data_IF_666997234547
#
_entry.id   IF_666997234547
#
_cell.length_a   1.000
_cell.length_b   1.000
_cell.length_c   1.000
_cell.angle_alpha   90.00
_cell.angle_beta   90.00
_cell.angle_gamma   90.00
#
_symmetry.space_group_name_H-M   'P 1'
#
loop_
_entity.id
_entity.type
_entity.pdbx_description
1 polymer ?
#
# COMPACT_ATOMS: atom_id res chain seq x y z
N UNK A 1 18.70 -25.83 0.90
CA UNK A 1 19.23 -25.15 -0.45
C UNK A 1 18.66 -23.76 0.20
N UNK A 2 19.03 -22.82 0.18
CA UNK A 2 18.07 -21.47 0.72
C UNK A 2 18.38 -20.86 -0.69
N UNK A 3 17.27 -20.70 -1.08
CA UNK A 3 16.80 -19.95 -2.33
C UNK A 3 17.05 -18.65 -2.24
N UNK A 4 18.48 -18.03 -2.23
CA UNK A 4 18.49 -16.74 -2.54
C UNK A 4 17.79 -16.20 -3.66
N UNK A 5 16.37 -15.73 -3.31
CA UNK A 5 15.50 -15.16 -4.28
C UNK A 5 16.12 -13.93 -4.93
N UNK A 6 17.08 -13.64 -6.20
CA UNK A 6 17.02 -12.94 -6.91
C UNK A 6 16.42 -11.20 -6.80
N UNK A 7 16.96 -10.10 -6.68
CA UNK A 7 16.28 -9.06 -7.12
C UNK A 7 15.51 -9.25 -8.04
N UNK A 8 15.50 -9.62 -8.98
CA UNK A 8 14.02 -10.10 -10.28
C UNK A 8 13.51 -10.96 -9.93
N UNK A 9 13.31 -11.52 -9.41
CA UNK A 9 12.33 -12.59 -8.60
C UNK A 9 11.24 -11.92 -7.80
N UNK A 10 10.38 -11.11 -8.22
CA UNK A 10 8.82 -10.57 -7.80
C UNK A 10 8.03 -11.67 -7.72
N UNK A 11 6.98 -11.72 -6.86
CA UNK A 11 5.88 -12.91 -6.55
C UNK A 11 4.56 -12.09 -7.79
N UNK A 12 3.95 -13.50 -8.16
CA UNK A 12 2.87 -13.09 -9.34
C UNK A 12 1.73 -12.48 -8.19
N UNK A 13 1.79 -12.50 -6.84
CA UNK A 13 1.13 -11.64 -5.88
C UNK A 13 0.83 -10.64 -5.57
N UNK A 14 2.42 -9.88 -6.02
CA UNK A 14 2.65 -8.22 -6.34
C UNK A 14 2.02 -8.02 -7.54
N UNK A 15 2.28 -8.43 -8.63
CA UNK A 15 1.42 -8.07 -9.30
C UNK A 15 0.15 -7.96 -9.57
N UNK A 16 -0.37 -8.98 -9.15
CA UNK A 16 -1.82 -8.76 -8.50
C UNK A 16 -2.09 -8.41 -7.47
N UNK A 17 -1.27 -7.36 -6.84
CA UNK A 17 -1.81 -6.59 -5.72
C UNK A 17 -1.94 -5.74 -6.62
N UNK A 18 -0.89 -5.36 -7.10
CA UNK A 18 -0.80 -3.91 -7.93
C UNK A 18 -2.43 -3.81 -8.82
N UNK A 19 -2.78 -4.91 -9.38
CA UNK A 19 -3.62 -4.38 -10.68
C UNK A 19 -4.78 -4.10 -9.45
N UNK A 20 -5.19 -5.42 -8.33
CA UNK A 20 -6.77 -5.19 -7.52
C UNK A 20 -6.81 -3.82 -7.06
N UNK A 21 -5.69 -3.28 -6.96
CA UNK A 21 -5.46 -1.93 -5.64
C UNK A 21 -5.84 -0.79 -7.14
N UNK A 22 -5.22 -1.23 -7.70
CA UNK A 22 -5.73 0.15 -9.47
C UNK A 22 -6.91 0.17 -9.39
N UNK A 23 -7.86 -1.36 -9.76
CA UNK A 23 -9.23 -1.10 -9.83
C UNK A 23 -9.84 -1.32 -8.53
N UNK A 24 -9.33 -1.03 -7.36
CA UNK A 24 -10.11 -0.48 -6.29
C UNK A 24 -10.53 -1.62 -5.15
N UNK A 25 -10.43 -2.64 -5.88
CA UNK A 25 -10.68 -4.10 -4.75
C UNK A 25 -9.25 -4.01 -3.61
N UNK A 26 -9.66 -3.19 -3.00
CA UNK A 26 -8.51 -2.72 -1.73
C UNK A 26 -8.51 -3.86 -0.64
N UNK A 27 -9.58 -4.45 -0.38
CA UNK A 27 -9.96 -5.80 0.51
C UNK A 27 -9.27 -7.22 -0.59
N UNK A 28 -9.69 -7.22 -1.22
CA UNK A 28 -9.04 -8.27 -2.08
C UNK A 28 -7.20 -8.09 -2.08
N UNK A 29 -6.84 -7.26 -2.75
CA UNK A 29 -5.42 -6.42 -2.64
C UNK A 29 -4.62 -6.81 -1.19
N UNK A 30 -5.40 -6.42 -0.08
CA UNK A 30 -4.94 -7.19 1.28
C UNK A 30 -4.84 -8.49 1.37
N UNK A 31 -5.82 -9.35 0.66
CA UNK A 31 -6.21 -10.78 0.97
C UNK A 31 -4.52 -11.06 0.26
N UNK A 32 -4.38 -11.29 -1.28
CA UNK A 32 -3.25 -11.26 -2.21
C UNK A 32 -1.89 -11.03 -1.39
N UNK A 33 -1.51 -9.86 -1.09
CA UNK A 33 -0.39 -9.41 -0.42
C UNK A 33 -0.41 -9.77 0.72
N UNK A 34 -1.11 -10.04 1.70
CA UNK A 34 -1.02 -10.96 3.19
C UNK A 34 -0.58 -12.47 2.78
N UNK A 35 -0.90 -13.06 1.99
CA UNK A 35 -0.43 -14.48 1.52
C UNK A 35 1.09 -14.53 1.49
N UNK A 36 1.41 -13.33 0.29
CA UNK A 36 2.73 -13.60 -0.72
C UNK A 36 3.62 -13.06 0.49
N UNK A 37 3.02 -11.82 2.22
CA UNK A 37 3.92 -11.90 3.02
C UNK A 37 4.23 -12.73 3.82
N UNK A 38 2.98 -13.57 4.42
CA UNK A 38 3.24 -15.02 5.15
C UNK A 38 4.64 -15.23 4.67
N UNK A 39 4.79 -15.67 3.02
CA UNK A 39 5.89 -16.74 2.86
C UNK A 39 7.28 -16.04 2.83
N UNK A 40 7.09 -14.22 2.73
CA UNK A 40 8.38 -13.79 2.62
C UNK A 40 9.27 -13.48 3.48
N UNK A 41 10.60 -14.43 3.41
CA UNK A 41 11.08 -14.14 4.84
C UNK A 41 12.55 -13.71 4.42
N UNK A 42 12.40 -12.75 3.34
CA UNK A 42 13.46 -11.77 2.58
C UNK A 42 13.49 -9.87 2.75
N UNK A 43 14.18 -9.37 2.12
CA UNK A 43 14.39 -8.01 2.55
C UNK A 43 13.14 -6.99 1.55
N UNK A 44 12.19 -8.41 1.43
CA UNK A 44 11.37 -8.05 0.66
C UNK A 44 9.89 -7.64 1.64
N UNK A 45 9.75 -8.16 2.94
CA UNK A 45 8.79 -8.31 3.74
C UNK A 45 8.42 -6.76 4.30
N UNK A 46 8.98 -6.26 4.53
CA UNK A 46 8.58 -4.73 4.90
C UNK A 46 8.06 -4.19 3.87
N UNK A 47 7.98 -4.69 2.27
CA UNK A 47 7.46 -3.43 1.33
C UNK A 47 6.35 -4.06 1.79
N UNK A 48 5.37 -5.63 1.51
CA UNK A 48 4.77 -6.74 0.91
C UNK A 48 3.76 -5.70 2.27
N UNK A 49 4.60 -5.31 3.47
CA UNK A 49 3.87 -4.60 4.67
C UNK A 49 3.39 -3.81 4.49
N UNK A 50 4.21 -2.73 3.99
CA UNK A 50 3.77 -1.59 3.73
C UNK A 50 2.61 -1.33 2.67
N UNK A 51 2.67 -2.23 1.59
CA UNK A 51 1.34 -2.14 0.62
C UNK A 51 0.26 -2.55 1.29
N UNK A 52 0.34 -3.63 2.04
CA UNK A 52 -1.07 -4.59 2.91
C UNK A 52 -1.83 -3.24 3.44
N UNK A 53 -0.89 -2.47 4.21
CA UNK A 53 -1.40 -1.40 5.13
C UNK A 53 -2.07 -0.09 3.94
N UNK A 54 -1.04 -0.06 3.00
CA UNK A 54 -1.86 0.95 2.22
C UNK A 54 -3.25 0.26 1.58
N UNK A 55 -3.30 -0.70 1.39
CA UNK A 55 -4.87 -1.56 0.46
C UNK A 55 -5.84 -1.28 1.66
N UNK A 56 -5.49 -1.92 2.99
CA UNK A 56 -5.60 -1.65 4.30
C UNK A 56 -6.69 -0.20 4.65
N UNK A 57 -5.71 0.67 4.83
CA UNK A 57 -6.03 2.44 4.48
C UNK A 57 -7.18 2.75 3.72
N UNK A 58 -6.89 2.22 2.69
CA UNK A 58 -8.14 2.77 1.48
C UNK A 58 -9.27 1.95 1.47
N UNK A 59 -9.04 0.64 2.14
CA UNK A 59 -10.28 0.16 2.12
C UNK A 59 -11.08 0.34 3.76
N UNK A 60 -10.46 1.43 4.63
CA UNK A 60 -10.94 2.21 5.90
C UNK A 60 -11.98 3.76 5.00
N UNK A 61 -10.99 4.17 4.41
CA UNK A 61 -11.39 5.44 4.11
C UNK A 61 -12.59 5.43 2.95
N UNK A 62 -12.98 4.31 2.23
CA UNK A 62 -14.09 4.07 1.56
C UNK A 62 -15.28 3.64 2.23
N UNK A 63 -15.22 2.92 3.78
CA UNK A 63 -16.39 2.81 4.71
C UNK A 63 -16.56 4.07 5.64
N UNK A 64 -15.71 5.58 5.10
CA UNK A 64 -15.63 6.47 5.97
C UNK A 64 -15.45 6.52 6.96
N UNK A 65 -13.97 5.35 7.34
CA UNK A 65 -13.41 5.56 8.55
C UNK A 65 -11.98 6.16 8.68
N UNK A 66 -12.14 7.39 8.48
CA UNK A 66 -10.76 8.36 8.14
C UNK A 66 -9.64 8.08 9.21
N UNK A 67 -10.26 7.89 10.33
CA UNK A 67 -9.61 7.63 11.59
C UNK A 67 -8.38 5.90 11.44
N UNK A 68 -9.35 5.54 10.91
CA UNK A 68 -8.75 3.82 11.06
C UNK A 68 -8.08 4.07 9.40
N UNK A 69 -8.23 4.83 8.38
CA UNK A 69 -7.46 5.34 7.38
C UNK A 69 -5.83 6.03 7.75
N UNK A 70 -6.13 6.46 8.63
CA UNK A 70 -5.14 7.25 8.91
C UNK A 70 -4.00 6.75 9.82
N UNK A 71 -4.48 6.29 10.72
CA UNK A 71 -3.61 5.40 11.82
C UNK A 71 -2.91 4.28 11.16
N UNK A 72 -3.55 3.67 10.28
CA UNK A 72 -2.73 2.45 8.98
C UNK A 72 -2.07 2.79 8.18
N UNK A 73 -2.32 4.28 7.59
CA UNK A 73 -1.20 4.39 6.39
C UNK A 73 -0.62 5.21 7.04
N UNK A 74 -0.72 5.97 8.04
CA UNK A 74 0.69 6.36 8.83
C UNK A 74 1.85 5.32 9.46
N UNK A 75 1.12 4.03 9.78
CA UNK A 75 2.27 2.78 9.98
C UNK A 75 2.73 2.40 9.07
N UNK A 76 2.04 2.65 8.08
CA UNK A 76 2.44 1.46 6.01
C UNK A 76 3.76 2.57 5.86
N UNK A 77 3.47 3.75 5.97
CA UNK A 77 4.70 4.65 4.92
C UNK A 77 5.57 4.60 5.22
N UNK A 78 6.14 4.60 6.50
CA UNK A 78 7.71 4.42 6.46
C UNK A 78 8.32 2.82 6.36
N UNK A 79 7.18 1.79 5.69
CA UNK A 79 7.46 0.70 5.56
C UNK A 79 8.24 0.93 3.63
N UNK A 80 7.23 1.94 3.19
CA UNK A 80 7.77 1.99 2.17
C UNK A 80 8.89 2.36 1.84
N UNK A 81 9.38 3.84 2.29
CA UNK A 81 10.14 4.99 2.20
C UNK A 81 11.76 4.39 1.88
N UNK A 82 12.21 3.38 2.61
CA UNK A 82 13.48 2.40 2.15
C UNK A 82 13.42 2.16 0.50
N UNK A 83 12.53 1.69 0.05
CA UNK A 83 12.25 1.55 -0.98
C UNK A 83 11.91 2.46 -2.36
N UNK A 84 11.80 3.44 -1.80
CA UNK A 84 11.87 4.80 -2.86
C UNK A 84 13.04 5.28 -4.32
N UNK A 85 13.92 4.57 -3.83
CA UNK A 85 14.89 4.80 -4.95
C UNK A 85 15.72 3.27 -5.54
N UNK A 86 14.60 2.12 -4.83
CA UNK A 86 15.37 0.59 -5.48
C UNK A 86 14.53 -0.11 -5.75
N UNK A 87 13.37 0.37 -5.55
CA UNK A 87 11.87 -0.63 -6.33
C UNK A 87 12.01 0.32 -7.59
N UNK A 88 12.18 -0.73 -8.39
CA UNK A 88 11.89 -0.54 -9.82
C UNK A 88 10.58 -1.24 -10.34
N UNK A 89 9.84 -1.89 -10.04
CA UNK A 89 8.72 -2.42 -10.05
C UNK A 89 7.25 -1.59 -9.78
N UNK A 90 7.74 -0.67 -8.71
CA UNK A 90 6.83 0.15 -7.73
C UNK A 90 7.41 1.78 -7.89
N UNK A 91 7.06 2.70 -8.87
CA UNK A 91 7.09 4.05 -8.48
C UNK A 91 7.31 4.41 -7.28
N UNK A 92 7.33 4.17 -6.45
CA UNK A 92 7.58 4.58 -4.79
C UNK A 92 7.80 6.25 -4.24
N UNK A 93 9.19 6.81 -5.66
CA UNK A 93 9.15 8.17 -5.53
C UNK A 93 8.07 9.04 -5.82
N UNK A 94 7.15 8.10 -6.67
CA UNK A 94 5.69 9.22 -6.89
C UNK A 94 5.37 9.10 -5.96
N UNK A 95 4.80 7.61 -5.65
CA UNK A 95 3.45 7.20 -4.74
C UNK A 95 3.92 7.79 -3.36
N UNK A 96 4.95 7.75 -2.75
CA UNK A 96 5.17 7.80 -1.20
C UNK A 96 4.60 9.27 -0.93
N UNK A 97 4.99 10.68 -1.81
CA UNK A 97 4.31 11.73 -1.68
C UNK A 97 2.92 12.00 -2.08
N UNK A 98 2.50 10.88 -3.13
CA UNK A 98 0.23 11.32 -2.96
C UNK A 98 0.29 10.73 -1.77
N UNK A 99 0.88 9.51 -1.27
CA UNK A 99 0.45 8.89 0.21
C UNK A 99 0.18 9.98 1.63
N UNK A 100 1.19 10.57 1.15
CA UNK A 100 1.61 11.84 2.31
C UNK A 100 0.58 12.83 2.26
N UNK A 101 0.14 13.39 1.22
CA UNK A 101 -0.94 13.78 1.05
C UNK A 101 -2.24 13.72 1.48
N UNK A 102 -2.92 12.07 1.21
CA UNK A 102 -3.58 11.42 1.69
C UNK A 102 -3.73 11.14 2.67
N UNK A 103 -2.24 10.99 3.86
CA UNK A 103 -2.27 11.31 5.15
C UNK A 103 -2.84 12.21 6.20
N UNK A 104 -2.64 13.52 5.08
CA UNK A 104 -2.94 14.91 5.57
C UNK A 104 -4.19 14.88 5.67
N UNK A 105 -5.27 14.65 4.68
CA UNK A 105 -6.64 14.49 4.25
C UNK A 105 -7.26 13.67 4.86
N UNK A 106 -6.82 12.68 5.44
CA UNK A 106 -7.61 11.75 6.35
C UNK A 106 -7.26 12.41 7.75
N UNK A 107 -6.19 12.71 8.47
CA UNK A 107 -6.17 13.86 9.41
C UNK A 107 -7.31 14.83 9.24
N UNK A 108 -7.18 16.02 8.34
CA UNK A 108 -8.85 16.69 8.38
C UNK A 108 -10.17 16.24 8.67
N UNK A 109 -9.66 14.98 7.67
CA UNK A 109 -11.51 14.49 7.54
C UNK A 109 -11.52 13.88 8.96
N UNK A 110 -11.28 13.56 9.86
CA UNK A 110 -11.46 13.16 11.30
C UNK A 110 -12.10 14.59 11.98
N UNK A 111 -12.11 15.74 11.72
CA UNK A 111 -12.56 16.90 12.21
C UNK A 111 -13.84 16.93 11.45
N UNK A 112 -13.16 16.92 10.02
CA UNK A 112 -14.28 17.59 8.99
C UNK A 112 -14.39 17.10 8.14
N UNK A 113 -15.39 16.06 7.90
CA UNK A 113 -15.58 14.41 7.11
C UNK A 113 -15.66 15.62 5.65
N UNK A 114 -15.14 14.43 4.70
CA UNK A 114 -14.44 14.85 3.65
C UNK A 114 -15.15 14.01 2.44
N UNK A 115 -15.48 14.64 1.20
CA UNK A 115 -15.81 13.35 0.56
C UNK A 115 -14.83 12.51 -0.13
N UNK A 116 -14.82 11.06 0.07
CA UNK A 116 -13.68 10.18 -0.53
C UNK A 116 -14.42 9.82 -2.01
N UNK A 117 -13.92 10.41 -2.86
CA UNK A 117 -13.77 9.36 -3.94
C UNK A 117 -12.51 9.10 -4.62
N UNK A 118 -13.25 8.04 -5.17
CA UNK A 118 -12.71 6.69 -5.50
C UNK A 118 -11.07 6.69 -6.66
N UNK A 119 -11.91 7.72 -7.52
CA UNK A 119 -11.41 8.73 -8.47
C UNK A 119 -10.00 9.11 -8.11
N UNK A 120 -9.96 9.88 -7.15
CA UNK A 120 -8.86 10.15 -6.60
C UNK A 120 -7.59 9.89 -6.15
N UNK A 121 -7.92 7.97 -5.85
CA UNK A 121 -7.35 7.28 -4.72
C UNK A 121 -5.53 7.12 -5.94
N UNK A 122 -4.57 7.24 -5.36
CA UNK A 122 -3.56 6.99 -6.24
C UNK A 122 -3.60 5.86 -6.82
N UNK A 123 -2.91 5.96 -8.12
CA UNK A 123 -2.43 4.63 -8.81
C UNK A 123 -1.15 3.92 -8.56
N UNK A 124 -0.61 2.85 -8.08
CA UNK A 124 0.68 2.22 -8.08
C UNK A 124 1.23 1.79 -9.84
N UNK A 125 1.96 2.67 -9.83
CA UNK A 125 2.86 2.53 -10.94
C UNK A 125 4.09 1.83 -11.27
#
# INVERSE_FOLDING_TARGET
MTHKKSQADWSLALDEGIRLFNERHFFECHEVLEDAWREEEGPLRDLYQGLIKLAVAFYHAERGNFEGAHKVLSSGLPQLRPYQKTCTKISLNILVPQLEEWLKRFEVWQREPGTFDLAEVPLIH
#
